data_IF_747621140292
#
_entry.id   IF_747621140292
#
_cell.length_a   1.000
_cell.length_b   1.000
_cell.length_c   1.000
_cell.angle_alpha   90.00
_cell.angle_beta   90.00
_cell.angle_gamma   90.00
#
_symmetry.space_group_name_H-M   'P 1'
#
loop_
_entity.id
_entity.type
_entity.pdbx_description
1 polymer ?
#
# COMPACT_ATOMS: atom_id res chain seq x y z
N UNK A 1 32.61 -11.31 14.78
CA UNK A 1 31.21 -11.86 13.78
C UNK A 1 30.90 -11.15 12.93
N UNK A 2 30.65 -11.45 11.42
CA UNK A 2 30.42 -10.85 10.53
C UNK A 2 28.76 -10.53 10.24
N UNK A 3 28.14 -9.38 9.92
CA UNK A 3 26.70 -8.85 9.33
C UNK A 3 25.98 -9.91 9.14
N UNK A 4 24.73 -9.69 9.60
CA UNK A 4 23.36 -10.90 9.07
C UNK A 4 22.62 -10.00 7.73
N UNK A 5 22.80 -8.91 7.55
CA UNK A 5 22.04 -8.45 6.58
C UNK A 5 20.85 -8.43 6.87
N UNK A 6 20.35 -8.08 7.77
CA UNK A 6 18.59 -7.89 8.11
C UNK A 6 18.60 -6.60 8.15
N UNK A 7 16.91 -6.38 7.55
CA UNK A 7 16.54 -4.88 7.32
C UNK A 7 15.08 -5.52 6.68
N UNK A 8 14.68 -3.73 6.13
CA UNK A 8 13.47 -4.17 4.87
C UNK A 8 14.06 -3.81 3.89
N UNK A 9 13.56 -4.79 2.73
CA UNK A 9 13.96 -4.73 1.15
C UNK A 9 12.86 -4.28 0.54
N UNK A 10 12.13 -4.22 0.77
CA UNK A 10 10.71 -3.44 -0.12
C UNK A 10 9.83 -2.52 0.52
N UNK A 11 9.74 -1.22 0.52
CA UNK A 11 9.88 -0.12 1.09
C UNK A 11 7.92 -0.26 0.71
N UNK A 12 7.58 0.51 1.72
CA UNK A 12 5.94 0.82 1.24
C UNK A 12 5.64 1.69 -0.26
N UNK A 13 4.50 1.59 -0.36
CA UNK A 13 4.23 1.95 -2.20
C UNK A 13 4.88 1.02 -3.27
N UNK A 14 5.95 0.34 -2.72
CA UNK A 14 6.97 -0.35 -3.84
C UNK A 14 5.82 -1.41 -4.58
N UNK A 15 6.10 -1.86 -5.58
CA UNK A 15 5.30 -2.80 -6.01
C UNK A 15 6.33 -4.55 -5.76
N UNK A 16 5.46 -5.17 -5.44
CA UNK A 16 5.96 -6.76 -5.36
C UNK A 16 5.75 -7.96 -6.42
N UNK A 17 5.73 -8.82 -5.71
CA UNK A 17 5.56 -10.28 -6.59
C UNK A 17 5.18 -11.19 -5.39
N UNK A 18 4.64 -12.21 -5.53
CA UNK A 18 4.49 -13.20 -4.83
C UNK A 18 5.94 -13.79 -4.68
N UNK A 19 5.84 -14.23 -3.26
CA UNK A 19 7.48 -14.89 -3.16
C UNK A 19 8.39 -13.75 -3.00
N UNK A 20 8.12 -12.92 -2.76
CA UNK A 20 9.37 -11.38 -2.19
C UNK A 20 9.31 -11.59 -1.16
N UNK A 21 11.11 -11.16 -0.67
CA UNK A 21 11.27 -11.03 0.77
C UNK A 21 10.56 -9.47 0.86
N UNK A 22 9.75 -9.09 1.90
CA UNK A 22 9.81 -7.45 2.37
C UNK A 22 10.66 -7.37 3.47
N UNK A 23 10.81 -8.09 4.41
CA UNK A 23 11.49 -7.36 5.68
C UNK A 23 12.12 -8.54 5.80
N UNK A 24 13.51 -8.85 6.49
CA UNK A 24 14.34 -9.52 7.27
C UNK A 24 14.44 -9.48 8.57
N UNK A 25 13.55 -9.92 9.71
CA UNK A 25 14.23 -9.84 10.93
C UNK A 25 14.57 -10.54 12.21
N UNK A 26 14.56 -10.18 13.40
CA UNK A 26 14.91 -10.95 14.24
C UNK A 26 13.89 -10.54 14.95
N UNK A 27 13.19 -11.65 15.72
CA UNK A 27 11.75 -11.05 16.53
C UNK A 27 10.82 -10.28 15.60
N UNK A 28 9.42 -10.36 15.95
CA UNK A 28 8.15 -10.15 15.28
C UNK A 28 7.77 -8.09 15.16
N UNK A 29 9.27 -7.67 14.94
CA UNK A 29 9.19 -6.26 15.16
C UNK A 29 7.68 -5.52 14.33
N UNK A 30 7.67 -6.44 13.18
CA UNK A 30 6.78 -6.52 11.93
C UNK A 30 6.14 -7.00 11.76
N UNK A 31 4.48 -7.40 11.67
CA UNK A 31 3.51 -7.85 12.37
C UNK A 31 2.79 -8.62 10.95
N UNK A 32 2.46 -9.77 10.27
CA UNK A 32 2.34 -10.07 9.06
C UNK A 32 0.92 -9.21 8.68
N UNK A 33 0.28 -8.89 8.15
CA UNK A 33 -1.31 -8.65 7.72
C UNK A 33 -1.58 -9.25 6.79
N UNK A 34 -2.34 -8.38 5.45
CA UNK A 34 -3.00 -9.47 4.61
C UNK A 34 -1.98 -9.35 3.40
N UNK A 35 -2.16 -10.55 2.88
CA UNK A 35 -1.52 -11.22 2.05
C UNK A 35 -0.06 -10.84 2.00
N UNK A 36 0.65 -11.23 3.47
CA UNK A 36 1.98 -11.03 3.92
C UNK A 36 2.17 -12.62 5.00
N UNK A 37 2.63 -13.59 4.59
CA UNK A 37 3.20 -14.62 5.40
C UNK A 37 4.27 -14.48 6.33
N UNK A 38 4.54 -14.93 7.81
CA UNK A 38 5.81 -15.13 8.09
C UNK A 38 6.59 -16.40 8.37
N UNK A 39 8.02 -16.60 7.50
CA UNK A 39 8.68 -17.96 7.50
C UNK A 39 9.12 -18.12 9.37
N UNK A 40 9.89 -19.42 9.27
CA UNK A 40 10.36 -19.56 10.43
C UNK A 40 11.15 -18.43 11.73
N UNK A 41 12.04 -18.15 10.11
CA UNK A 41 13.02 -17.00 10.83
C UNK A 41 11.96 -15.68 11.00
N UNK A 42 11.39 -15.40 11.03
CA UNK A 42 10.24 -14.04 11.51
C UNK A 42 10.72 -13.76 10.17
N UNK A 43 10.97 -13.98 9.11
CA UNK A 43 11.00 -13.00 7.40
C UNK A 43 10.03 -12.80 6.81
N UNK A 44 9.45 -11.79 6.51
CA UNK A 44 7.91 -11.59 5.87
C UNK A 44 8.40 -11.36 4.41
N UNK A 45 7.37 -12.57 3.85
CA UNK A 45 7.29 -13.11 2.50
C UNK A 45 5.88 -12.69 1.84
N UNK A 46 5.71 -11.70 0.69
CA UNK A 46 4.57 -11.40 0.07
C UNK A 46 3.68 -12.96 0.11
N UNK A 47 2.42 -12.95 0.01
CA UNK A 47 1.82 -14.03 -0.84
C UNK A 47 1.50 -13.83 -2.26
N UNK A 48 1.08 -12.71 -2.54
CA UNK A 48 0.29 -11.81 -3.36
C UNK A 48 0.99 -10.98 -4.36
N UNK A 49 0.88 -10.70 -5.66
CA UNK A 49 1.78 -9.20 -6.17
C UNK A 49 0.62 -8.43 -5.83
N UNK A 50 1.17 -6.96 -6.18
CA UNK A 50 0.58 -6.07 -5.52
C UNK A 50 1.88 -4.80 -4.78
N UNK A 51 1.11 -3.78 -3.98
CA UNK A 51 1.91 -2.88 -3.08
C UNK A 51 2.12 -3.04 -1.67
N UNK A 52 3.23 -3.10 -1.55
CA UNK A 52 3.55 -2.88 0.06
C UNK A 52 2.93 -1.75 0.68
N UNK A 53 2.35 -2.10 2.21
CA UNK A 53 1.52 -0.86 2.89
C UNK A 53 1.95 -1.31 4.39
N UNK A 54 2.31 -0.12 4.92
CA UNK A 54 3.24 -0.58 6.33
C UNK A 54 1.91 0.27 6.98
N UNK A 55 1.81 -0.23 7.79
CA UNK A 55 0.46 0.67 8.86
C UNK A 55 0.87 0.31 10.30
N UNK A 56 0.35 1.19 11.23
CA UNK A 56 0.59 1.41 13.02
C UNK A 56 -0.98 1.15 13.45
N UNK A 57 -0.94 -0.16 14.06
CA UNK A 57 -2.55 -0.32 14.72
C UNK A 57 -2.32 -0.62 16.33
N UNK A 58 -3.01 -0.09 17.28
CA UNK A 58 -3.18 -0.77 18.59
C UNK A 58 -4.22 -2.09 18.61
N UNK A 59 -3.17 -2.87 19.35
CA UNK A 59 -3.87 -4.35 19.55
C UNK A 59 -3.52 -4.57 20.55
N UNK A 60 -4.53 -4.97 21.48
CA UNK A 60 -4.19 -5.94 22.88
C UNK A 60 -3.28 -6.58 22.87
N UNK A 61 -1.92 -6.34 23.89
CA UNK A 61 -1.40 -7.48 24.17
C UNK A 61 -1.97 -8.87 24.79
N UNK A 62 -1.32 -9.73 25.25
CA UNK A 62 -1.66 -10.66 26.16
C UNK A 62 -2.14 -10.10 28.07
N UNK A 63 -1.44 -9.76 28.16
CA UNK A 63 -1.99 -8.87 29.55
C UNK A 63 -3.39 -7.84 29.21
N UNK A 64 -3.85 -7.65 27.98
CA UNK A 64 -4.92 -6.82 27.80
C UNK A 64 -4.72 -4.95 27.04
N UNK A 65 -3.32 -4.70 27.92
CA UNK A 65 -3.32 -3.39 27.33
C UNK A 65 -2.90 -3.50 25.88
N UNK A 66 -3.78 -2.53 25.38
CA UNK A 66 -3.53 -1.34 24.36
C UNK A 66 -2.37 -1.25 23.90
N UNK A 67 -1.53 -2.15 22.66
CA UNK A 67 0.10 -1.40 22.73
C UNK A 67 0.04 -1.51 21.37
N UNK A 68 0.42 -0.07 20.56
CA UNK A 68 1.07 -0.30 19.15
C UNK A 68 1.84 -0.98 18.52
N UNK A 69 1.44 -2.22 17.33
CA UNK A 69 2.31 -2.68 16.51
C UNK A 69 2.21 -2.45 15.36
N UNK A 70 2.99 -2.56 14.53
CA UNK A 70 3.49 -2.38 13.02
C UNK A 70 3.02 -3.69 12.30
N UNK A 71 2.19 -3.44 11.35
CA UNK A 71 1.56 -4.31 10.15
C UNK A 71 1.71 -3.77 8.94
N UNK A 72 2.75 -5.39 7.98
CA UNK A 72 2.84 -5.14 6.75
C UNK A 72 1.52 -5.87 5.68
N UNK A 73 1.32 -5.27 4.94
CA UNK A 73 0.59 -5.83 3.88
C UNK A 73 0.80 -5.31 2.61
N UNK A 74 -0.01 -6.70 1.84
CA UNK A 74 0.09 -6.08 0.40
C UNK A 74 -1.05 -6.16 -0.44
N UNK A 75 -1.41 -4.82 -1.27
CA UNK A 75 -2.66 -4.74 -1.45
C UNK A 75 -2.82 -4.51 -3.07
N UNK A 76 -3.81 -5.10 -3.94
CA UNK A 76 -3.47 -5.13 -5.35
C UNK A 76 -3.37 -4.04 -6.07
N UNK A 77 -4.19 -2.64 -5.11
CA UNK A 77 -4.16 -1.51 -6.16
C UNK A 77 -3.85 -0.39 -4.92
N UNK A 78 -2.55 0.39 -5.31
CA UNK A 78 -2.33 2.09 -4.66
C UNK A 78 -4.01 2.54 -4.83
N UNK A 79 -4.74 2.41 -4.00
CA UNK A 79 -5.66 2.76 -4.19
C UNK A 79 -5.66 4.67 -4.16
N UNK A 80 -6.16 4.39 -5.33
CA UNK A 80 -6.54 6.08 -6.08
C UNK A 80 -7.46 6.90 -5.40
N UNK A 81 -8.13 6.46 -4.08
CA UNK A 81 -9.23 7.20 -3.37
C UNK A 81 -9.23 8.36 -3.49
N UNK A 82 -7.65 9.18 -3.13
CA UNK A 82 -7.36 10.20 -3.11
C UNK A 82 -7.12 11.23 -4.30
N UNK A 83 -6.55 10.80 -5.93
CA UNK A 83 -6.37 11.04 -6.94
C UNK A 83 -7.81 10.70 -8.08
N UNK A 84 -8.60 10.46 -7.30
CA UNK A 84 -9.86 10.26 -8.42
C UNK A 84 -10.70 11.69 -7.83
N UNK A 85 -10.46 12.38 -6.98
CA UNK A 85 -11.19 13.58 -6.34
C UNK A 85 -10.68 15.05 -7.23
N UNK A 86 -9.07 14.56 -7.66
CA UNK A 86 -8.47 15.86 -8.46
C UNK A 86 -8.76 15.07 -9.90
N UNK A 87 -8.82 14.59 -10.49
CA UNK A 87 -8.84 14.26 -11.86
C UNK A 87 -10.48 14.43 -12.41
N UNK A 88 -11.34 14.51 -11.60
CA UNK A 88 -12.81 14.73 -11.60
C UNK A 88 -13.11 15.99 -11.83
N UNK A 89 -12.56 17.15 -10.73
CA UNK A 89 -12.86 18.51 -10.81
C UNK A 89 -11.88 18.87 -12.22
N UNK A 90 -11.20 18.33 -12.62
CA UNK A 90 -10.40 19.43 -13.97
C UNK A 90 -10.80 18.61 -15.16
N UNK A 91 -11.95 17.76 -15.24
CA UNK A 91 -12.41 17.09 -16.57
C UNK A 91 -13.72 18.20 -16.72
N UNK A 92 -14.58 18.88 -15.76
CA UNK A 92 -15.59 18.86 -15.98
C UNK A 92 -15.50 20.39 -16.44
N UNK A 93 -14.31 21.44 -16.07
CA UNK A 93 -14.25 22.83 -16.35
C UNK A 93 -13.76 22.82 -17.89
N UNK A 94 -13.73 21.24 -18.44
CA UNK A 94 -12.97 21.65 -19.71
C UNK A 94 -13.96 21.18 -20.83
N UNK A 95 -15.85 21.34 -20.78
CA UNK A 95 -16.61 21.23 -21.43
C UNK A 95 -17.83 21.99 -21.02
N UNK A 96 -17.91 23.22 -20.63
CA UNK A 96 -18.65 23.95 -21.20
C UNK A 96 -18.31 25.12 -22.35
N UNK A 97 -19.07 24.64 -23.52
CA UNK A 97 -19.29 25.41 -24.32
C UNK A 97 -20.01 26.83 -24.63
N UNK A 98 -20.00 27.79 -25.37
CA UNK A 98 -20.74 28.37 -26.03
C UNK A 98 -21.27 28.48 -27.30
N UNK A 99 -22.40 27.69 -27.65
CA UNK A 99 -22.96 27.72 -28.31
C UNK A 99 -23.58 29.22 -29.36
N UNK A 100 -23.74 29.48 -30.41
CA UNK A 100 -24.23 30.84 -31.41
C UNK A 100 -23.93 31.31 -32.34
N UNK A 101 -24.00 31.60 -33.75
CA UNK A 101 -24.78 31.47 -34.01
C UNK A 101 -24.78 30.69 -35.67
N UNK A 102 -26.29 30.28 -35.82
CA UNK A 102 -26.57 29.63 -37.29
C UNK A 102 -26.94 30.95 -38.40
N UNK A 103 -25.88 30.87 -39.32
CA UNK A 103 -26.78 31.73 -40.90
C UNK A 103 -26.45 30.90 -41.74
N UNK A 104 -27.71 30.59 -42.80
CA UNK A 104 -28.62 29.84 -43.72
C UNK A 104 -26.99 29.71 -44.98
N UNK A 105 -27.25 28.12 -45.97
CA UNK A 105 -26.73 28.10 -47.44
C UNK A 105 -28.09 28.84 -47.92
N UNK A 106 -27.10 29.31 -49.27
CA UNK A 106 -27.53 29.33 -50.82
C UNK A 106 -26.59 29.75 -51.44
#
# INVERSE_FOLDING_TARGET
>A
SISKRLGVKIFGNQKVAAGNIIIRQRGTKFHPGVNVMKGGDDTLLALTGGYVNFSTKMVKDFTGKLVKRRFVSVVKEITKKAAKKTVTVKKTVKKAAPKKKAVAKK
#
